data_IF_540639770308
#
_entry.id   IF_540639770308
#
_cell.length_a   1.000
_cell.length_b   1.000
_cell.length_c   1.000
_cell.angle_alpha   90.00
_cell.angle_beta   90.00
_cell.angle_gamma   90.00
#
_symmetry.space_group_name_H-M   'P 1'
#
loop_
_entity.id
_entity.type
_entity.pdbx_description
1 polymer ?
#
# COMPACT_ATOMS: atom_id res chain seq x y z
N UNK A 1 -3.13 6.77 -10.91
CA UNK A 1 -3.78 6.94 -9.35
C UNK A 1 -3.28 7.55 -8.01
N UNK A 2 -4.17 8.43 -7.97
CA UNK A 2 -3.54 9.54 -6.44
C UNK A 2 -3.48 8.42 -5.54
N UNK A 3 -2.38 8.23 -4.67
CA UNK A 3 -2.47 7.90 -3.03
C UNK A 3 -3.18 8.66 -2.27
N UNK A 4 -3.26 10.24 -2.21
CA UNK A 4 -4.17 10.77 -1.95
C UNK A 4 -5.85 10.69 -1.38
N UNK A 5 -6.48 10.07 -2.64
CA UNK A 5 -7.66 9.09 -2.53
C UNK A 5 -7.66 7.60 -1.25
N UNK A 6 -6.38 7.34 -0.96
CA UNK A 6 -6.28 5.98 0.09
C UNK A 6 -6.54 6.33 1.55
N UNK A 7 -7.90 5.89 2.20
CA UNK A 7 -8.20 6.12 3.38
C UNK A 7 -7.02 4.88 3.94
N UNK A 8 -6.38 5.82 4.85
CA UNK A 8 -5.53 5.96 5.89
C UNK A 8 -5.73 4.01 6.45
N UNK A 9 -7.45 4.30 7.15
CA UNK A 9 -7.79 3.57 8.11
C UNK A 9 -7.98 2.28 7.70
N UNK A 10 -8.75 2.60 6.05
CA UNK A 10 -8.91 1.25 5.38
C UNK A 10 -8.16 0.12 5.20
N UNK A 11 -6.77 1.19 4.48
CA UNK A 11 -5.56 0.49 4.06
C UNK A 11 -5.51 -0.31 5.15
N UNK A 12 -4.80 0.04 6.17
CA UNK A 12 -4.38 -0.54 7.93
C UNK A 12 -5.61 -1.40 8.45
N UNK A 13 -6.77 -1.34 8.02
CA UNK A 13 -7.87 -2.43 8.22
C UNK A 13 -7.30 -4.03 7.49
N UNK A 14 -7.19 -3.91 5.93
CA UNK A 14 -6.50 -4.94 4.87
C UNK A 14 -5.41 -5.39 5.11
N UNK A 15 -4.61 -4.54 5.65
CA UNK A 15 -2.94 -5.25 6.58
C UNK A 15 -3.09 -5.71 7.25
N UNK A 16 -3.75 -5.56 8.34
CA UNK A 16 -4.11 -6.21 9.38
C UNK A 16 -4.73 -7.23 9.49
N UNK A 17 -6.17 -7.63 8.73
CA UNK A 17 -6.59 -8.71 8.93
C UNK A 17 -6.20 -9.99 8.08
N UNK A 18 -4.89 -9.55 7.45
CA UNK A 18 -4.76 -10.37 6.00
C UNK A 18 -4.00 -11.88 6.95
N UNK A 19 -2.90 -11.64 7.77
CA UNK A 19 -2.97 -13.05 8.62
C UNK A 19 -4.35 -13.72 9.19
N UNK A 20 -5.07 -13.18 9.92
CA UNK A 20 -6.65 -13.64 10.19
C UNK A 20 -7.28 -14.38 8.82
N UNK A 21 -7.47 -13.80 7.92
CA UNK A 21 -7.96 -14.39 6.20
C UNK A 21 -7.06 -15.13 6.05
N UNK A 22 -5.40 -15.42 6.34
CA UNK A 22 -5.06 -16.31 5.64
C UNK A 22 -4.60 -17.66 6.51
N UNK A 23 -5.15 -17.29 7.47
CA UNK A 23 -5.62 -18.73 8.64
C UNK A 23 -6.92 -19.68 7.78
N UNK A 24 -7.79 -18.74 8.18
CA UNK A 24 -8.79 -19.14 7.68
C UNK A 24 -8.79 -19.99 6.07
N UNK A 25 -7.87 -18.80 5.62
CA UNK A 25 -7.34 -19.86 4.16
C UNK A 25 -6.73 -21.12 4.05
N UNK A 26 -6.39 -21.44 4.93
CA UNK A 26 -4.98 -22.15 4.92
C UNK A 26 -3.62 -21.75 4.17
N UNK A 27 -3.73 -20.75 3.94
CA UNK A 27 -2.57 -20.62 3.60
C UNK A 27 -1.33 -20.43 3.80
N UNK A 28 0.13 -20.96 3.78
CA UNK A 28 1.03 -20.69 4.37
C UNK A 28 1.59 -19.39 4.79
N UNK A 29 1.15 -18.36 3.56
CA UNK A 29 1.71 -17.26 3.26
C UNK A 29 0.68 -15.83 3.50
N UNK A 30 0.88 -15.06 4.27
CA UNK A 30 -0.01 -13.94 3.82
C UNK A 30 -0.38 -13.34 2.81
N UNK A 31 0.22 -13.29 1.87
CA UNK A 31 0.70 -12.75 0.30
C UNK A 31 -0.42 -13.47 -0.53
N UNK A 32 -0.74 -14.58 -0.38
CA UNK A 32 -1.34 -15.61 -0.95
C UNK A 32 -2.91 -15.31 -0.79
N UNK A 33 -3.16 -14.62 0.41
CA UNK A 33 -3.95 -14.07 1.01
C UNK A 33 -4.72 -13.06 -0.29
N UNK A 34 -4.04 -12.21 -0.19
CA UNK A 34 -4.25 -10.76 -1.45
C UNK A 34 -4.86 -11.48 -2.83
N UNK A 35 -4.06 -11.91 -3.11
CA UNK A 35 -3.86 -13.13 -4.70
C UNK A 35 -5.18 -13.94 -4.85
N UNK A 36 -5.67 -14.42 -3.41
CA UNK A 36 -7.24 -14.99 -3.99
C UNK A 36 -8.62 -14.41 -3.18
N UNK A 37 -8.07 -14.05 -2.28
CA UNK A 37 -9.84 -13.41 -1.24
C UNK A 37 -9.60 -12.17 -1.53
N UNK A 38 -8.68 -11.10 -2.40
CA UNK A 38 -8.61 -9.51 -2.55
C UNK A 38 -9.05 -9.83 -3.71
N UNK A 39 -10.65 -10.30 -4.64
CA UNK A 39 -10.94 -9.62 -5.61
C UNK A 39 -11.74 -7.96 -4.76
N UNK A 40 -10.98 -6.97 -4.88
CA UNK A 40 -11.25 -5.40 -4.76
C UNK A 40 -12.26 -5.72 -5.93
N UNK A 41 -13.49 -4.99 -5.44
CA UNK A 41 -14.51 -4.16 -6.41
C UNK A 41 -13.59 -3.02 -6.80
N UNK A 42 -14.55 -2.29 -8.55
CA UNK A 42 -13.62 -1.45 -9.03
C UNK A 42 -13.28 -0.26 -8.06
N UNK A 43 -14.37 0.06 -6.82
CA UNK A 43 -14.15 1.01 -6.24
C UNK A 43 -13.27 0.70 -4.74
N UNK A 44 -12.94 -0.86 -4.44
CA UNK A 44 -11.99 -0.54 -3.27
C UNK A 44 -10.68 -0.86 -3.33
N UNK A 45 -10.03 0.59 -3.72
CA UNK A 45 -8.63 1.43 -4.28
C UNK A 45 -8.02 0.85 -3.01
N UNK A 46 -8.06 0.59 -1.52
CA UNK A 46 -7.41 0.17 -0.79
C UNK A 46 -6.59 -1.19 -1.04
N UNK A 47 -8.18 -2.17 -1.12
CA UNK A 47 -7.81 -3.65 -1.98
C UNK A 47 -7.05 -3.63 -3.15
N UNK A 48 -6.98 -2.62 -4.22
CA UNK A 48 -6.20 -2.70 -5.18
C UNK A 48 -4.87 -2.45 -4.94
N UNK A 49 -4.35 -1.20 -3.90
CA UNK A 49 -3.34 -0.88 -3.80
C UNK A 49 -2.39 -2.43 -3.04
N UNK A 50 -3.10 -2.99 -1.80
CA UNK A 50 -2.38 -3.97 -1.28
C UNK A 50 -2.11 -5.25 -2.11
N UNK A 51 -3.19 -5.43 -3.23
CA UNK A 51 -3.14 -6.11 -4.38
C UNK A 51 -1.63 -5.82 -4.68
N UNK A 52 -1.91 -4.57 -5.47
CA UNK A 52 -0.58 -4.63 -6.23
C UNK A 52 0.70 -4.37 -5.87
N UNK A 53 1.13 -3.88 -4.37
CA UNK A 53 2.36 -3.85 -3.49
C UNK A 53 2.71 -5.58 -3.30
N UNK A 54 1.78 -6.41 -3.58
CA UNK A 54 2.24 -7.70 -3.34
C UNK A 54 2.42 -8.82 -4.88
N UNK A 55 2.50 -8.05 -6.38
CA UNK A 55 2.28 -8.53 -7.43
C UNK A 55 2.70 -8.01 -8.41
N UNK A 56 2.82 -6.62 -8.18
CA UNK A 56 3.84 -5.61 -8.85
C UNK A 56 4.96 -5.21 -8.95
N UNK A 57 5.81 -5.52 -9.90
CA UNK A 57 7.36 -5.20 -9.90
C UNK A 57 7.45 -3.57 -9.27
N UNK A 58 8.46 -2.50 -8.85
CA UNK A 58 8.85 -1.97 -8.05
C UNK A 58 8.36 -0.31 -9.38
N UNK A 59 8.73 -0.88 -10.81
CA UNK A 59 8.86 0.72 -11.93
C UNK A 59 7.45 0.67 -11.71
N UNK A 60 6.71 -0.59 -12.13
CA UNK A 60 4.83 -0.55 -12.04
C UNK A 60 4.52 -0.25 -11.32
N UNK A 61 4.59 -0.61 -9.55
CA UNK A 61 3.77 0.04 -8.87
C UNK A 61 4.36 1.80 -8.18
N UNK A 62 5.35 2.22 -8.61
CA UNK A 62 5.46 3.99 -8.72
C UNK A 62 4.87 4.56 -10.25
N UNK A 63 4.79 4.08 -11.12
CA UNK A 63 3.92 4.33 -11.98
C UNK A 63 2.23 4.39 -12.03
N UNK A 64 1.95 3.81 -11.95
CA UNK A 64 0.51 3.62 -11.44
C UNK A 64 -0.29 4.17 -10.13
N UNK A 65 0.90 3.77 -8.90
CA UNK A 65 0.32 4.61 -7.88
C UNK A 65 1.04 6.09 -7.58
N UNK A 66 2.09 6.26 -7.92
CA UNK A 66 3.15 7.51 -7.79
C UNK A 66 3.37 8.39 -8.70
N UNK A 67 2.64 8.11 -9.88
CA UNK A 67 2.91 8.96 -11.30
C UNK A 67 4.39 9.07 -11.55
N UNK A 68 4.89 7.88 -11.62
CA UNK A 68 5.79 8.19 -11.95
C UNK A 68 7.46 8.00 -11.11
N UNK A 69 8.46 8.30 -11.75
CA UNK A 69 9.82 8.06 -10.66
C UNK A 69 10.07 9.75 -10.05
N UNK A 70 9.92 10.26 -10.79
CA UNK A 70 10.21 11.67 -10.59
C UNK A 70 9.51 11.93 -8.96
N UNK A 71 8.16 11.97 -9.38
CA UNK A 71 7.11 12.21 -8.35
C UNK A 71 7.37 11.17 -7.01
N UNK A 72 7.96 9.82 -7.14
CA UNK A 72 8.06 9.20 -6.17
C UNK A 72 9.29 9.47 -5.45
N UNK A 73 10.10 10.22 -6.05
CA UNK A 73 11.56 10.72 -5.23
C UNK A 73 10.97 12.20 -4.58
N UNK A 74 10.69 12.75 -5.29
CA UNK A 74 10.13 14.24 -4.42
C UNK A 74 9.04 13.68 -3.06
N UNK A 75 8.37 12.80 -3.10
CA UNK A 75 7.40 12.46 -2.19
C UNK A 75 8.59 12.37 -1.16
N UNK A 76 9.28 10.88 -1.28
CA UNK A 76 10.71 10.44 -0.33
C UNK A 76 11.38 11.68 0.57
N UNK A 77 11.74 12.49 -0.70
CA UNK A 77 13.01 13.34 0.03
C UNK A 77 11.60 14.67 0.69
N UNK A 78 10.36 14.99 0.63
CA UNK A 78 9.38 15.89 1.38
C UNK A 78 9.53 15.19 2.75
N UNK A 79 9.26 13.43 2.65
CA UNK A 79 9.12 13.02 3.95
C UNK A 79 9.96 12.83 5.05
N UNK A 80 11.11 12.69 4.44
CA UNK A 80 12.65 13.15 5.51
C UNK A 80 12.75 14.19 5.79
N UNK A 81 12.40 15.11 4.84
CA UNK A 81 12.40 16.87 5.20
C UNK A 81 11.48 17.07 6.89
N UNK A 82 10.50 16.35 6.69
CA UNK A 82 9.41 16.11 8.02
C UNK A 82 9.59 15.68 9.01
N UNK A 83 10.37 14.21 8.74
CA UNK A 83 11.03 13.96 10.45
C UNK A 83 12.09 14.50 10.67
N UNK A 84 13.09 15.48 9.94
CA UNK A 84 14.06 16.31 10.49
C UNK A 84 13.46 17.32 11.24
N UNK A 85 12.60 18.08 10.89
CA UNK A 85 11.95 19.22 11.78
C UNK A 85 11.30 18.76 13.31
N UNK A 86 10.52 17.69 13.19
CA UNK A 86 10.03 16.99 14.17
C UNK A 86 11.09 16.67 15.60
N UNK A 87 12.21 16.10 14.96
CA UNK A 87 13.18 16.09 15.92
C UNK A 87 14.29 17.30 16.27
N UNK A 88 13.86 18.29 15.82
CA UNK A 88 14.77 19.61 16.05
C UNK A 88 14.30 20.28 17.23
N UNK A 89 12.56 20.00 17.43
CA UNK A 89 11.87 20.40 18.32
C UNK A 89 11.80 19.89 19.70
N UNK A 90 12.23 18.95 20.15
CA UNK A 90 12.11 18.14 21.30
C UNK A 90 13.78 18.26 21.83
#
# INVERSE_FOLDING_TARGET
MDLSKLEKEKLAQKVLLAPLVSLKGKHQWPRSTFQSYVFPEDDDLEGQFVKDLLTLNTPDMIEKWYGGEENALTILLNLRTEENKDSQDE
#
